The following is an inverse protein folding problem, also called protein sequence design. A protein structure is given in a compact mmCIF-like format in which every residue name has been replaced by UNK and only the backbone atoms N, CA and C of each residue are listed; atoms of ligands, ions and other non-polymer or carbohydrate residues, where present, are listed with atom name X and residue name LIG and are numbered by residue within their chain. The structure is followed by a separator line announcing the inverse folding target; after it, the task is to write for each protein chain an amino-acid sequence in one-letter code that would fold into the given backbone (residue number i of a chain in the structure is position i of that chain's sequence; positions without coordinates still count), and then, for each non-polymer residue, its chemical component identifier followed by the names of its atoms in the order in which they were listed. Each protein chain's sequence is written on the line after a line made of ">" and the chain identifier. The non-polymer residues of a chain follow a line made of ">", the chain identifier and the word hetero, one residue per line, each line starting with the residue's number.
data_IF_060167419493
#
_entry.id   IF_060167419493
#
_cell.length_a   1.000
_cell.length_b   1.000
_cell.length_c   1.000
_cell.angle_alpha   90.00
_cell.angle_beta   90.00
_cell.angle_gamma   90.00
#
_symmetry.space_group_name_H-M   'P 1'
#
loop_
_entity.id
_entity.type
_entity.pdbx_description
1 polymer ?
#
# COMPACT_ATOMS: atom_id res chain seq x y z
N UNK A 1 -15.01 22.24 -12.18
CA UNK A 1 -13.05 22.61 -12.65
C UNK A 1 -12.54 22.73 -11.04
N UNK A 2 -13.47 23.67 -10.07
CA UNK A 2 -12.65 23.61 -8.74
C UNK A 2 -12.95 22.28 -7.73
N UNK A 3 -14.28 21.80 -8.09
CA UNK A 3 -14.02 20.78 -7.23
C UNK A 3 -13.44 19.40 -7.59
N UNK A 4 -13.18 19.15 -9.24
CA UNK A 4 -12.27 18.66 -9.93
C UNK A 4 -10.85 18.87 -8.91
N UNK A 5 -9.77 19.88 -9.46
CA UNK A 5 -9.04 20.49 -8.93
C UNK A 5 -8.38 20.21 -7.47
N UNK A 6 -10.20 20.29 -6.54
CA UNK A 6 -9.75 20.27 -5.17
C UNK A 6 -9.64 18.59 -4.96
N UNK A 7 -10.46 18.10 -5.54
CA UNK A 7 -10.17 16.06 -5.61
C UNK A 7 -8.88 15.86 -6.11
N UNK A 8 -8.64 16.24 -6.70
CA UNK A 8 -7.37 15.54 -7.67
C UNK A 8 -5.82 16.03 -6.63
N UNK A 9 -6.28 17.46 -5.84
CA UNK A 9 -5.20 17.89 -5.15
C UNK A 9 -5.20 16.97 -3.87
N UNK A 10 -6.30 16.71 -3.22
CA UNK A 10 -6.13 15.66 -1.73
C UNK A 10 -5.07 14.01 -2.43
N UNK A 11 -5.99 13.85 -3.48
CA UNK A 11 -5.52 12.64 -4.03
C UNK A 11 -3.91 12.25 -4.46
N UNK A 12 -3.50 13.16 -5.29
CA UNK A 12 -2.66 13.87 -5.72
C UNK A 12 -1.33 13.62 -4.59
N UNK A 13 -2.21 14.70 -3.96
CA UNK A 13 -1.11 15.03 -2.62
C UNK A 13 -0.80 14.02 -1.58
N UNK A 14 -1.81 13.04 -1.12
CA UNK A 14 -1.51 11.86 -0.26
C UNK A 14 -0.50 10.67 -0.77
N UNK A 15 -0.53 10.72 -2.66
CA UNK A 15 0.27 10.05 -3.28
C UNK A 15 1.65 10.87 -3.33
N UNK A 16 1.62 11.76 -3.29
CA UNK A 16 2.97 12.28 -3.69
C UNK A 16 3.79 12.43 -1.72
N UNK A 17 3.29 12.74 -0.87
CA UNK A 17 3.21 12.54 0.45
C UNK A 17 3.82 11.08 1.10
N UNK A 18 3.17 10.18 0.40
CA UNK A 18 3.77 8.84 0.86
C UNK A 18 4.74 8.27 0.37
N UNK A 19 5.42 8.75 -1.24
CA UNK A 19 6.84 8.70 -2.05
C UNK A 19 7.57 9.87 -1.42
N UNK A 20 7.34 11.24 -0.85
CA UNK A 20 8.21 11.79 -0.34
C UNK A 20 9.02 11.32 1.09
N UNK A 21 8.22 11.13 2.19
CA UNK A 21 8.60 10.10 3.04
C UNK A 21 9.47 8.85 2.77
N UNK A 22 9.19 8.40 1.80
CA UNK A 22 9.94 7.04 1.38
C UNK A 22 11.48 7.65 0.95
N UNK A 23 11.68 8.90 0.23
CA UNK A 23 12.47 9.37 -0.51
C UNK A 23 13.75 10.34 0.92
N UNK A 24 12.74 10.69 1.81
CA UNK A 24 13.77 11.63 2.73
C UNK A 24 14.42 10.62 3.34
N UNK A 25 13.62 9.31 3.80
CA UNK A 25 14.39 7.82 4.33
C UNK A 25 15.59 7.93 3.94
N UNK A 26 15.86 7.81 2.68
CA UNK A 26 16.95 7.47 2.04
C UNK A 26 18.26 8.53 3.28
N UNK A 27 18.56 9.60 2.73
CA UNK A 27 19.50 10.43 3.05
C UNK A 27 19.76 9.90 4.45
N UNK A 28 18.20 9.84 5.59
CA UNK A 28 18.56 9.43 6.42
C UNK A 28 19.28 7.79 7.04
N UNK A 29 18.94 6.95 6.59
CA UNK A 29 19.32 5.71 6.43
C UNK A 29 20.75 5.64 5.71
N UNK A 30 20.88 6.23 4.79
CA UNK A 30 22.30 6.46 4.45
C UNK A 30 23.24 6.86 5.48
N UNK A 31 22.94 7.96 5.96
CA UNK A 31 24.06 8.48 7.19
C UNK A 31 23.74 7.83 8.33
N UNK A 32 22.79 6.83 9.16
CA UNK A 32 23.19 5.82 10.75
C UNK A 32 23.51 4.66 9.86
N UNK A 33 23.38 4.14 8.72
CA UNK A 33 23.46 2.53 8.87
C UNK A 33 24.94 2.51 7.45
N UNK A 34 25.57 1.88 8.18
CA UNK A 34 26.97 1.16 7.06
C UNK A 34 26.31 0.60 5.89
N UNK A 35 27.29 0.58 4.88
CA UNK A 35 26.37 0.02 3.54
C UNK A 35 26.25 -1.81 3.77
N UNK A 36 26.96 -2.31 4.56
CA UNK A 36 25.98 -4.01 5.39
C UNK A 36 24.66 -3.68 5.36
N UNK A 37 24.42 -2.95 6.23
CA UNK A 37 23.41 -2.63 7.12
C UNK A 37 22.39 -1.92 5.96
N UNK A 38 22.92 -1.54 5.01
CA UNK A 38 21.73 -0.77 3.89
C UNK A 38 21.52 -1.57 2.87
N UNK A 39 22.56 -2.68 2.53
CA UNK A 39 22.15 -3.95 2.05
C UNK A 39 21.18 -4.54 2.59
N UNK A 40 21.06 -5.60 3.68
CA UNK A 40 20.19 -5.87 4.39
C UNK A 40 19.05 -5.28 4.69
N UNK A 41 18.59 -4.07 4.60
CA UNK A 41 17.36 -3.40 4.68
C UNK A 41 17.26 -3.54 3.02
N UNK A 42 17.46 -2.86 2.01
CA UNK A 42 17.12 -3.03 0.73
C UNK A 42 16.87 -4.40 0.45
N UNK A 43 17.21 -5.48 0.83
CA UNK A 43 17.11 -7.08 0.50
C UNK A 43 15.23 -6.84 1.26
N UNK A 44 15.80 -6.75 2.07
CA UNK A 44 14.33 -7.08 3.34
C UNK A 44 12.98 -6.25 2.36
N UNK A 45 13.36 -4.91 1.90
CA UNK A 45 12.52 -4.40 1.38
C UNK A 45 12.52 -4.73 -0.09
N UNK A 46 12.76 -5.46 -0.78
CA UNK A 46 12.29 -6.14 -2.37
C UNK A 46 12.07 -7.21 -1.85
N UNK A 47 12.31 -8.20 -0.65
CA UNK A 47 10.94 -9.71 -0.40
C UNK A 47 10.00 -9.06 0.26
N UNK A 48 9.73 -7.32 0.51
CA UNK A 48 8.28 -7.16 1.03
C UNK A 48 7.51 -7.03 -0.10
N UNK A 49 8.28 -6.01 -0.96
CA UNK A 49 7.28 -5.84 -2.52
C UNK A 49 6.52 -7.01 -3.20
N UNK A 50 7.64 -8.12 -3.35
CA UNK A 50 6.79 -9.40 -3.59
C UNK A 50 6.11 -10.30 -2.54
N UNK A 51 5.58 -9.57 -1.66
CA UNK A 51 5.11 -10.25 -0.02
C UNK A 51 3.44 -9.48 -0.21
N UNK A 52 3.85 -8.14 -0.48
CA UNK A 52 2.97 -7.53 -0.82
C UNK A 52 1.52 -7.55 -2.37
N UNK A 53 2.21 -8.08 -3.45
CA UNK A 53 1.55 -8.51 -4.43
C UNK A 53 0.37 -10.16 -4.17
N UNK A 54 1.98 -10.84 -3.21
CA UNK A 54 1.06 -12.15 -2.93
C UNK A 54 -0.43 -11.68 -1.86
N UNK A 55 0.15 -11.02 -0.79
CA UNK A 55 -0.90 -10.93 0.34
C UNK A 55 -2.10 -10.16 0.13
N UNK A 56 -1.95 -9.09 -0.80
CA UNK A 56 -2.83 -8.16 -1.55
C UNK A 56 -3.69 -9.19 -2.35
N UNK A 57 -3.10 -10.10 -3.52
CA UNK A 57 -3.67 -10.50 -4.33
C UNK A 57 -5.11 -9.47 -5.07
N UNK A 58 -4.06 -8.13 -5.17
CA UNK A 58 -4.84 -7.36 -6.07
C UNK A 58 -6.49 -6.77 -5.62
N UNK A 59 -6.53 -7.06 -4.20
CA UNK A 59 -7.47 -6.24 -3.54
C UNK A 59 -7.89 -4.90 -3.44
N UNK A 60 -6.93 -4.07 -3.72
CA UNK A 60 -6.87 -2.47 -3.35
C UNK A 60 -7.83 -2.24 -4.47
N UNK A 61 -7.40 -2.68 -5.92
CA UNK A 61 -7.91 -2.00 -6.97
C UNK A 61 -9.18 -2.57 -6.88
N UNK A 62 -9.60 -4.10 -6.82
CA UNK A 62 -10.61 -4.55 -6.48
C UNK A 62 -11.84 -3.42 -5.65
N UNK A 63 -11.58 -3.46 -4.79
CA UNK A 63 -11.69 -2.39 -3.78
C UNK A 63 -12.20 -1.29 -4.37
N UNK A 64 -11.28 -0.30 -4.63
CA UNK A 64 -11.73 0.74 -5.31
C UNK A 64 -12.61 0.73 -6.67
N UNK A 65 -12.43 -0.32 -7.32
CA UNK A 65 -13.94 -0.64 -8.39
C UNK A 65 -15.19 -1.01 -8.27
N UNK A 66 -15.23 -1.76 -6.84
CA UNK A 66 -16.56 -2.16 -5.84
C UNK A 66 -17.19 -0.83 -5.13
N UNK A 67 -16.32 -0.39 -4.50
CA UNK A 67 -16.69 0.95 -3.50
C UNK A 67 -17.39 1.90 -4.42
N UNK A 68 -16.69 2.50 -5.64
CA UNK A 68 -17.48 3.46 -6.48
C UNK A 68 -18.69 3.24 -6.67
N UNK A 69 -19.33 1.44 -6.87
CA UNK A 69 -20.40 1.55 -7.59
C UNK A 69 -21.47 2.04 -6.74
N UNK A 70 -22.29 2.61 -6.69
CA UNK A 70 -23.60 3.19 -6.53
C UNK A 70 -24.69 2.35 -5.91
N UNK A 71 -24.52 0.75 -6.79
CA UNK A 71 -25.54 -0.30 -5.72
C UNK A 71 -24.97 -1.26 -4.67
N UNK A 72 -24.04 -1.01 -4.35
CA UNK A 72 -23.14 -1.66 -3.62
C UNK A 72 -22.84 -0.81 -2.11
N UNK A 73 -23.19 -1.33 -1.24
CA UNK A 73 -22.78 -1.04 0.11
C UNK A 73 -21.12 -0.97 0.15
N UNK A 74 -20.57 0.19 0.35
CA UNK A 74 -19.24 0.24 0.66
C UNK A 74 -18.50 -0.54 1.80
N UNK A 75 -19.67 -0.16 3.11
CA UNK A 75 -19.09 -0.59 3.83
C UNK A 75 -18.58 -2.50 3.96
N UNK A 76 -19.75 -3.52 3.00
CA UNK A 76 -19.72 -4.69 2.85
C UNK A 76 -18.71 -4.87 1.44
N UNK A 77 -18.21 -3.83 0.69
CA UNK A 77 -16.99 -3.93 0.08
C UNK A 77 -16.16 -4.26 0.79
N UNK A 78 -15.42 -2.93 1.97
CA UNK A 78 -14.51 -3.00 2.81
C UNK A 78 -14.21 -4.09 3.32
N UNK A 79 -15.12 -4.46 4.08
CA UNK A 79 -15.58 -5.64 5.09
C UNK A 79 -15.04 -7.19 4.06
N UNK A 80 -15.74 -7.17 2.96
CA UNK A 80 -14.98 -8.26 1.85
C UNK A 80 -13.32 -8.26 1.77
N UNK A 81 -13.05 -6.84 1.30
CA UNK A 81 -11.80 -6.88 0.82
C UNK A 81 -11.26 -7.36 2.12
N UNK A 82 -10.89 -6.73 3.48
CA UNK A 82 -10.36 -6.64 4.51
C UNK A 82 -10.24 -8.47 5.01
N UNK A 83 -11.54 -9.01 4.87
CA UNK A 83 -11.53 -10.22 5.21
C UNK A 83 -11.07 -11.49 4.07
N UNK A 84 -10.58 -11.14 2.96
CA UNK A 84 -10.04 -11.76 1.93
C UNK A 84 -8.73 -11.85 2.23
N UNK A 85 -8.13 -10.65 2.41
CA UNK A 85 -6.97 -10.05 2.86
C UNK A 85 -5.95 -11.11 3.78
N UNK A 86 -6.78 -10.78 5.00
CA UNK A 86 -6.93 -11.43 6.66
C UNK A 86 -6.58 -13.15 6.28
N UNK A 87 -7.86 -13.75 5.28
CA UNK A 87 -7.33 -15.26 5.40
C UNK A 87 -5.91 -15.53 4.67
N UNK A 88 -5.67 -14.51 3.40
CA UNK A 88 -4.92 -14.60 2.51
C UNK A 88 -3.44 -14.88 3.83
N UNK A 89 -3.11 -13.81 4.30
CA UNK A 89 -2.58 -14.02 5.66
C UNK A 89 -2.66 -14.97 6.68
N UNK A 90 -4.12 -15.36 7.08
CA UNK A 90 -4.01 -17.06 7.90
C UNK A 90 -3.39 -18.01 7.07
N UNK A 91 -3.44 -18.31 6.01
CA UNK A 91 -3.31 -19.13 5.21
C UNK A 91 -1.68 -19.06 5.07
N UNK A 92 -1.01 -17.97 4.89
CA UNK A 92 0.24 -17.98 4.76
C UNK A 92 1.09 -18.33 6.19
N UNK A 93 0.67 -17.75 7.39
CA UNK A 93 0.94 -17.76 8.52
C UNK A 93 0.96 -19.48 9.23
N UNK A 94 -0.50 -20.30 8.61
CA UNK A 94 -0.33 -21.60 8.89
C UNK A 94 0.87 -22.54 8.35
N UNK A 95 1.36 -22.43 7.58
CA UNK A 95 2.36 -22.80 6.73
C UNK A 95 3.47 -22.39 7.23
#
# INVERSE_FOLDING_TARGET
>A
MKQLAGQTAIYGLSSILGRMINFLLVPLQTAVLTQSEYGINVDFYSLIAFLIVVVTFGMETSYFRFAEQKELDERKVFGASLTMISLVLLAIALF
#
